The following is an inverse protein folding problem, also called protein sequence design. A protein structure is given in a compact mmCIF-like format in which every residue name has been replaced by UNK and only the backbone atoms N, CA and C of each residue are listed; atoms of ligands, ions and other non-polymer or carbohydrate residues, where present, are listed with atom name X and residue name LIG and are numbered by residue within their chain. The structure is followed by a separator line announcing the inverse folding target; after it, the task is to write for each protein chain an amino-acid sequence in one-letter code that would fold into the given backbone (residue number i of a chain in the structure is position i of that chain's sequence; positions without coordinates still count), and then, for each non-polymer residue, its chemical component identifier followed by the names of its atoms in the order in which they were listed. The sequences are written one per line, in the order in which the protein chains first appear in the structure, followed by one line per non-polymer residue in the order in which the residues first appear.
data_IF_800552934418
#
_entry.id   IF_800552934418
#
_cell.length_a   1.000
_cell.length_b   1.000
_cell.length_c   1.000
_cell.angle_alpha   90.00
_cell.angle_beta   90.00
_cell.angle_gamma   90.00
#
_symmetry.space_group_name_H-M   'P 1'
#
loop_
_entity.id
_entity.type
_entity.pdbx_description
1 polymer ?
#
# COMPACT_ATOMS: atom_id res chain seq x y z
N UNK A 1 43.74 24.88 -11.75
CA UNK A 1 42.60 24.37 -12.18
C UNK A 1 42.43 22.97 -11.71
N UNK A 2 41.60 22.86 -10.73
CA UNK A 2 41.05 21.47 -10.34
C UNK A 2 39.38 21.79 -9.30
N UNK A 3 38.56 21.67 -10.55
CA UNK A 3 37.12 21.32 -10.00
C UNK A 3 37.15 19.96 -9.26
N UNK A 4 36.57 19.54 -7.91
CA UNK A 4 36.38 18.79 -7.35
C UNK A 4 34.55 18.62 -7.16
N UNK A 5 34.83 17.52 -7.83
CA UNK A 5 33.21 16.49 -8.11
C UNK A 5 32.62 16.39 -6.67
N UNK A 6 31.16 17.40 -6.48
CA UNK A 6 30.02 17.21 -5.67
C UNK A 6 29.17 15.66 -6.00
N UNK A 7 29.83 14.34 -5.61
CA UNK A 7 29.25 13.29 -5.74
C UNK A 7 28.59 12.26 -4.23
N UNK A 8 29.22 13.33 -3.09
CA UNK A 8 28.79 12.32 -1.82
C UNK A 8 27.27 13.03 -1.77
N UNK A 9 26.93 14.35 -2.26
CA UNK A 9 25.28 14.89 -1.51
C UNK A 9 24.43 14.59 -2.28
N UNK A 10 24.28 13.54 -4.03
CA UNK A 10 23.49 13.59 -4.21
C UNK A 10 23.23 12.12 -4.18
N UNK A 11 23.99 10.78 -3.97
CA UNK A 11 23.94 9.54 -3.30
C UNK A 11 23.22 9.27 -2.33
N UNK A 12 23.30 10.06 -0.73
CA UNK A 12 22.91 10.76 0.26
C UNK A 12 21.01 10.44 -0.22
N UNK A 13 21.01 11.54 -0.61
CA UNK A 13 19.27 11.86 -1.43
C UNK A 13 18.69 10.78 -1.64
N UNK A 14 19.37 10.95 -2.93
CA UNK A 14 18.85 9.12 -3.44
C UNK A 14 18.42 8.28 -2.67
N UNK A 15 18.85 7.65 -1.94
CA UNK A 15 18.30 6.72 -0.99
C UNK A 15 17.52 7.26 0.50
N UNK A 16 17.86 8.66 0.61
CA UNK A 16 16.74 9.03 0.82
C UNK A 16 15.12 8.88 1.07
N UNK A 17 15.25 9.13 -0.52
CA UNK A 17 14.22 9.33 -1.36
C UNK A 17 13.46 7.71 -1.68
N UNK A 18 14.11 6.69 -1.59
CA UNK A 18 13.53 5.05 -1.68
C UNK A 18 13.09 4.80 -0.47
N UNK A 19 13.64 5.38 0.75
CA UNK A 19 13.07 5.30 1.99
C UNK A 19 11.79 5.54 2.15
N UNK A 20 11.52 7.20 1.48
CA UNK A 20 10.36 7.93 1.46
C UNK A 20 8.99 7.20 0.87
N UNK A 21 9.96 6.58 -0.07
CA UNK A 21 8.68 5.73 -1.09
C UNK A 21 8.51 4.66 0.01
N UNK A 22 9.11 3.77 0.50
CA UNK A 22 8.84 2.45 1.49
C UNK A 22 7.94 2.66 2.29
N UNK A 23 7.97 4.21 2.68
CA UNK A 23 7.06 4.45 3.69
C UNK A 23 5.78 4.79 3.05
N UNK A 24 5.34 5.69 2.08
CA UNK A 24 4.58 6.18 1.29
C UNK A 24 3.38 4.54 1.27
N UNK A 25 4.43 3.39 0.51
CA UNK A 25 3.61 2.07 0.03
C UNK A 25 3.45 1.52 1.28
N UNK A 26 4.18 0.99 2.60
CA UNK A 26 4.06 0.23 3.58
C UNK A 26 3.16 0.78 4.58
N UNK A 27 2.86 2.24 4.61
CA UNK A 27 2.12 2.84 5.51
C UNK A 27 0.88 3.71 5.17
N UNK A 28 0.98 4.56 4.31
CA UNK A 28 0.26 5.46 3.80
C UNK A 28 -0.82 5.01 2.84
N UNK A 29 -0.46 3.98 1.65
CA UNK A 29 -1.23 3.29 1.00
C UNK A 29 -2.02 2.49 2.08
N UNK A 30 -1.42 1.34 2.46
CA UNK A 30 -1.66 0.68 3.74
C UNK A 30 -2.97 1.31 4.38
N UNK A 31 -2.68 2.00 4.65
CA UNK A 31 -3.71 2.68 6.10
C UNK A 31 -5.02 3.12 4.86
N UNK A 32 -4.79 3.87 3.46
CA UNK A 32 -5.88 4.06 2.48
C UNK A 32 -7.12 2.69 2.94
N UNK A 33 -6.09 1.13 2.45
CA UNK A 33 -6.80 0.23 2.82
C UNK A 33 -7.92 0.21 3.54
N UNK A 34 -6.89 0.13 4.64
CA UNK A 34 -7.56 -0.37 5.70
C UNK A 34 -8.56 0.69 6.44
N UNK A 35 -8.71 2.00 5.79
CA UNK A 35 -9.55 2.80 6.18
C UNK A 35 -11.16 2.33 5.14
N UNK A 36 -10.88 1.99 3.80
CA UNK A 36 -11.82 1.64 3.06
C UNK A 36 -12.12 0.04 3.55
N UNK A 37 -11.28 -0.47 4.30
CA UNK A 37 -11.93 -2.10 4.83
C UNK A 37 -12.82 -1.68 5.89
N UNK A 38 -12.17 -0.87 6.85
CA UNK A 38 -13.47 -0.52 8.40
C UNK A 38 -14.85 0.16 7.59
N UNK A 39 -14.55 0.63 6.51
CA UNK A 39 -15.88 1.84 6.16
C UNK A 39 -16.82 0.62 5.22
N UNK A 40 -16.34 -0.43 5.01
CA UNK A 40 -16.92 -1.54 3.87
C UNK A 40 -17.68 -2.79 4.68
N UNK A 41 -16.54 -3.19 5.33
CA UNK A 41 -16.38 -4.42 6.06
C UNK A 41 -16.15 -4.48 7.26
N UNK A 42 -16.89 -3.50 8.51
CA UNK A 42 -16.94 -3.29 9.91
C UNK A 42 -15.95 -5.00 10.28
N UNK A 43 -15.43 -4.33 10.96
CA UNK A 43 -14.30 -5.46 11.86
C UNK A 43 -15.02 -7.01 12.46
N UNK A 44 -16.50 -6.82 12.64
CA UNK A 44 -17.30 -7.71 13.44
C UNK A 44 -17.97 -8.81 12.95
N UNK A 45 -18.20 -8.39 11.34
CA UNK A 45 -18.65 -9.27 10.36
C UNK A 45 -18.00 -9.93 9.34
N UNK A 46 -16.62 -9.35 9.59
CA UNK A 46 -15.21 -9.82 8.07
C UNK A 46 -15.84 -11.57 8.82
N UNK A 47 -15.19 -12.15 10.21
CA UNK A 47 -14.94 -13.34 9.78
C UNK A 47 -16.52 -14.74 9.40
N UNK A 48 -17.38 -13.99 9.82
CA UNK A 48 -18.52 -14.22 8.75
C UNK A 48 -18.90 -14.59 7.39
N UNK A 49 -18.23 -13.28 7.21
CA UNK A 49 -18.40 -13.26 5.61
C UNK A 49 -17.62 -13.82 4.96
N UNK A 50 -16.31 -14.37 5.70
CA UNK A 50 -14.65 -14.87 4.90
C UNK A 50 -15.26 -16.29 4.95
N UNK A 51 -16.06 -16.86 6.10
CA UNK A 51 -16.46 -18.20 5.77
C UNK A 51 -17.72 -18.34 5.20
N UNK A 52 -18.32 -17.38 5.09
CA UNK A 52 -19.64 -17.74 4.09
C UNK A 52 -19.20 -17.79 2.37
N UNK A 53 -17.94 -17.30 2.56
CA UNK A 53 -17.16 -16.99 0.68
C UNK A 53 -16.38 -17.96 0.51
N UNK A 54 -16.83 -18.89 -0.63
CA UNK A 54 -15.94 -19.91 -1.33
C UNK A 54 -14.79 -20.09 -1.42
N UNK A 55 -14.73 -18.58 -1.96
CA UNK A 55 -13.04 -18.81 -2.60
C UNK A 55 -12.24 -18.11 -1.25
N UNK A 56 -12.50 -17.05 -0.39
CA UNK A 56 -11.96 -17.43 0.61
C UNK A 56 -11.61 -18.21 1.79
N UNK A 57 -12.55 -18.82 2.43
CA UNK A 57 -12.76 -20.14 3.20
C UNK A 57 -11.32 -21.21 2.51
N UNK A 58 -11.52 -20.99 1.62
CA UNK A 58 -10.77 -22.13 1.09
C UNK A 58 -9.23 -21.77 0.62
N UNK A 59 -9.10 -20.50 0.43
CA UNK A 59 -7.84 -20.31 -0.02
C UNK A 59 -7.00 -19.25 0.89
N UNK A 60 -7.59 -19.13 2.40
CA UNK A 60 -6.60 -18.33 3.31
C UNK A 60 -5.82 -19.32 3.60
N UNK A 61 -4.57 -18.73 3.77
CA UNK A 61 -3.08 -19.45 4.60
C UNK A 61 -3.49 -19.76 6.12
N UNK A 62 -3.22 -20.68 6.55
CA UNK A 62 -2.95 -21.00 8.46
C UNK A 62 -2.89 -19.41 9.04
N UNK A 63 -1.96 -18.42 8.83
CA UNK A 63 -1.62 -17.49 9.48
C UNK A 63 -2.59 -16.08 9.08
N UNK A 64 -2.70 -16.37 7.97
CA UNK A 64 -3.93 -15.41 7.26
C UNK A 64 -5.39 -15.63 8.23
N UNK A 65 -6.10 -16.66 8.56
CA UNK A 65 -7.12 -16.70 9.24
C UNK A 65 -7.16 -16.28 10.97
N UNK A 66 -5.67 -16.60 11.47
CA UNK A 66 -5.54 -15.93 12.62
C UNK A 66 -5.84 -15.15 12.45
N UNK A 67 -4.86 -14.02 11.21
CA UNK A 67 -5.03 -12.86 11.35
C UNK A 67 -6.81 -11.77 11.72
N UNK A 68 -7.48 -12.79 10.88
CA UNK A 68 -8.74 -12.50 10.26
C UNK A 68 -9.67 -12.67 11.56
N UNK A 69 -9.27 -13.82 12.89
CA UNK A 69 -9.57 -13.67 13.95
C UNK A 69 -9.22 -12.55 14.77
N UNK A 70 -8.01 -11.99 14.64
CA UNK A 70 -7.39 -10.96 15.52
C UNK A 70 -8.18 -9.28 15.00
N UNK A 71 -8.99 -9.35 13.92
CA UNK A 71 -9.50 -8.13 13.25
C UNK A 71 -9.83 -7.27 14.00
N UNK A 72 -11.16 -8.47 14.58
CA UNK A 72 -12.23 -7.55 15.70
C UNK A 72 -11.57 -6.95 16.96
N UNK A 73 -10.51 -7.11 17.31
CA UNK A 73 -8.99 -6.08 18.37
C UNK A 73 -8.67 -5.52 17.99
N UNK A 74 -7.79 -5.75 16.60
CA UNK A 74 -6.90 -4.89 16.10
C UNK A 74 -7.31 -3.64 15.03
N UNK A 75 -8.40 -3.62 14.48
CA UNK A 75 -9.19 -3.04 13.92
C UNK A 75 -8.88 -2.89 12.39
N UNK A 76 -7.90 -4.15 11.59
CA UNK A 76 -7.42 -4.48 10.61
C UNK A 76 -5.40 -3.68 10.87
N UNK A 77 -5.52 -3.03 11.63
CA UNK A 77 -3.82 -3.43 12.28
C UNK A 77 -2.90 -3.74 11.70
N UNK A 78 -2.97 -5.80 11.91
CA UNK A 78 -2.04 -6.60 11.63
C UNK A 78 -2.42 -7.50 9.91
N UNK A 79 -3.20 -6.64 9.40
CA UNK A 79 -3.63 -7.48 8.04
C UNK A 79 -2.60 -6.54 6.73
N UNK A 80 -1.92 -7.52 5.90
CA UNK A 80 -0.98 -6.69 5.56
C UNK A 80 -1.91 -6.17 3.88
N UNK A 81 -0.79 -5.76 3.26
CA UNK A 81 -1.62 -5.30 1.51
C UNK A 81 -2.14 -5.85 1.07
N UNK A 82 -1.35 -7.25 1.19
CA UNK A 82 -1.83 -8.29 -0.13
C UNK A 82 -2.77 -9.04 0.52
N UNK A 83 -3.51 -9.33 1.71
CA UNK A 83 -4.51 -9.85 2.48
C UNK A 83 -5.69 -9.23 2.47
N UNK A 84 -5.18 -7.67 2.60
CA UNK A 84 -6.50 -6.43 2.52
C UNK A 84 -7.09 -6.67 0.72
N UNK A 85 -6.02 -6.73 -0.25
CA UNK A 85 -6.31 -6.62 -1.37
C UNK A 85 -7.08 -8.08 -1.78
N UNK A 86 -6.86 -9.21 -1.65
CA UNK A 86 -7.56 -10.21 -1.69
C UNK A 86 -8.96 -10.34 -0.45
N UNK A 87 -9.04 -9.61 0.24
CA UNK A 87 -10.87 -9.79 0.73
C UNK A 87 -11.44 -8.66 0.15
N UNK A 88 -10.75 -7.38 -0.14
CA UNK A 88 -11.75 -6.29 -0.89
C UNK A 88 -12.22 -7.01 -2.23
N UNK A 89 -11.39 -7.48 -2.98
CA UNK A 89 -11.75 -7.87 -4.08
C UNK A 89 -12.95 -9.36 -4.03
N UNK A 90 -12.71 -10.09 -3.05
CA UNK A 90 -13.77 -11.38 -2.96
C UNK A 90 -14.68 -11.50 -2.70
N UNK A 91 -15.15 -10.43 -1.26
CA UNK A 91 -16.22 -9.76 -1.07
C UNK A 91 -16.90 -8.81 -1.87
N UNK A 92 -16.27 -8.50 -2.94
CA UNK A 92 -16.73 -7.47 -3.91
C UNK A 92 -17.25 -6.00 -3.09
N UNK A 93 -16.16 -5.17 -2.17
CA UNK A 93 -16.74 -4.67 -1.28
C UNK A 93 -16.10 -3.03 -2.18
N UNK A 94 -16.20 -3.29 -3.25
CA UNK A 94 -16.05 -2.14 -3.97
C UNK A 94 -16.51 -2.66 -5.64
N UNK A 95 -16.61 -1.96 -6.79
CA UNK A 95 -17.15 -2.03 -8.00
C UNK A 95 -15.40 -2.74 -8.74
N UNK A 96 -15.66 -3.64 -9.13
CA UNK A 96 -14.17 -4.34 -10.66
C UNK A 96 -13.88 -3.07 -10.94
N UNK A 97 -12.04 -2.67 -10.91
CA UNK A 97 -11.45 -2.09 -11.71
C UNK A 97 -11.90 -1.94 -13.28
N UNK A 98 -11.97 -1.08 -14.52
CA UNK A 98 -12.05 -0.90 -15.26
C UNK A 98 -11.14 -2.37 -16.19
N UNK A 99 -10.36 -2.45 -15.83
CA UNK A 99 -9.61 -3.38 -16.61
C UNK A 99 -9.82 -5.19 -15.98
N UNK A 100 -10.66 -4.77 -14.96
CA UNK A 100 -10.56 -6.33 -13.91
C UNK A 100 -9.47 -6.22 -12.89
N UNK A 101 -9.70 -7.38 -12.14
CA UNK A 101 -8.67 -7.63 -11.16
C UNK A 101 -7.98 -8.74 -11.33
N UNK A 102 -6.33 -7.96 -10.63
CA UNK A 102 -4.88 -9.20 -11.02
C UNK A 102 -4.83 -8.77 -12.67
N UNK A 103 -5.02 -7.54 -13.51
CA UNK A 103 -4.93 -7.12 -14.89
C UNK A 103 -3.35 -7.19 -14.83
N UNK A 104 -2.43 -7.24 -15.67
CA UNK A 104 -1.00 -6.68 -15.90
C UNK A 104 -0.70 -5.73 -16.22
N UNK A 105 -1.86 -5.34 -17.09
CA UNK A 105 -1.93 -3.96 -17.55
C UNK A 105 -2.59 -2.79 -16.60
N UNK A 106 -1.69 -1.65 -16.48
CA UNK A 106 -1.80 -0.65 -15.17
C UNK A 106 -3.06 0.27 -15.65
N UNK A 107 -3.95 0.55 -15.16
CA UNK A 107 -4.85 1.62 -14.93
C UNK A 107 -4.44 2.42 -16.13
N UNK A 108 -5.20 3.33 -16.97
CA UNK A 108 -5.03 4.26 -17.36
C UNK A 108 -5.00 5.38 -16.26
N UNK A 109 -4.57 6.95 -17.01
CA UNK A 109 -5.01 7.81 -16.02
C UNK A 109 -5.85 7.68 -16.29
N UNK A 110 -7.11 8.25 -17.13
CA UNK A 110 -8.24 8.72 -16.68
C UNK A 110 -9.61 7.29 -16.10
N UNK A 111 -9.36 5.85 -16.19
CA UNK A 111 -9.70 5.02 -15.41
C UNK A 111 -9.62 5.36 -13.72
N UNK A 112 -10.28 5.98 -13.55
CA UNK A 112 -10.20 6.74 -11.87
C UNK A 112 -11.60 6.13 -10.57
N UNK A 113 -11.80 5.10 -10.91
CA UNK A 113 -12.36 4.24 -10.20
C UNK A 113 -11.80 3.84 -8.49
N UNK A 114 -12.51 3.39 -7.88
CA UNK A 114 -11.72 3.38 -6.41
C UNK A 114 -11.28 1.84 -6.95
N UNK A 115 -11.64 1.11 -7.56
CA UNK A 115 -11.06 0.04 -8.04
C UNK A 115 -10.09 -0.16 -9.07
N UNK A 116 -10.09 1.25 -9.71
CA UNK A 116 -8.85 1.09 -11.03
C UNK A 116 -7.77 1.88 -9.43
N UNK A 117 -8.01 2.50 -8.49
CA UNK A 117 -6.99 2.83 -7.77
C UNK A 117 -6.07 1.72 -6.80
N UNK A 118 -6.97 0.89 -6.05
CA UNK A 118 -6.86 -0.26 -5.78
C UNK A 118 -5.51 -1.38 -6.48
N UNK A 119 -5.95 -1.39 -7.72
CA UNK A 119 -4.57 -1.75 -8.87
C UNK A 119 -3.90 -1.32 -9.03
N UNK A 120 -3.92 0.35 -8.71
CA UNK A 120 -2.51 1.05 -8.80
C UNK A 120 -1.99 0.94 -7.32
N UNK A 121 -2.44 0.72 -6.28
CA UNK A 121 -1.55 0.81 -5.19
C UNK A 121 -0.78 -1.12 -5.19
N UNK A 122 -1.64 -1.96 -5.46
CA UNK A 122 -0.82 -2.82 -6.01
C UNK A 122 -0.05 -3.11 -6.80
N UNK A 123 0.21 -2.38 -7.76
CA UNK A 123 1.47 -2.63 -9.07
C UNK A 123 2.44 -2.21 -8.27
N UNK A 124 2.01 -0.52 -7.95
CA UNK A 124 3.28 0.74 -7.44
C UNK A 124 3.93 -0.13 -6.26
N UNK A 125 3.37 -1.12 -5.01
CA UNK A 125 3.61 -1.26 -3.84
C UNK A 125 4.48 -2.85 -4.44
N UNK A 126 4.01 -3.33 -5.87
CA UNK A 126 4.69 -4.57 -6.40
C UNK A 126 5.88 -4.19 -6.91
N UNK A 127 6.28 -3.03 -7.79
CA UNK A 127 7.43 -2.12 -8.49
C UNK A 127 8.31 -2.13 -7.08
N UNK A 128 8.19 -1.22 -6.32
CA UNK A 128 8.51 -0.39 -5.44
C UNK A 128 9.35 -1.80 -4.35
N UNK A 129 8.97 -2.82 -4.23
CA UNK A 129 8.76 -3.50 -3.17
C UNK A 129 10.15 -4.50 -4.05
N UNK A 130 9.91 -4.74 -4.71
CA UNK A 130 10.50 -6.17 -5.85
C UNK A 130 11.79 -5.49 -6.68
N UNK A 131 11.51 -3.69 -6.63
CA UNK A 131 12.94 -3.41 -7.36
C UNK A 131 14.49 -3.68 -7.05
N UNK A 132 14.76 -3.76 -7.74
CA UNK A 132 16.61 -4.44 -7.50
C UNK A 132 17.56 -3.41 -6.94
N UNK A 133 17.65 -2.02 -6.83
CA UNK A 133 18.11 -1.31 -6.33
C UNK A 133 17.46 -0.42 -5.41
N UNK A 134 17.79 0.60 -4.73
CA UNK A 134 17.40 1.57 -4.04
C UNK A 134 17.49 3.19 -4.51
N UNK A 135 17.67 3.13 -5.50
CA UNK A 135 17.80 4.29 -6.09
C UNK A 135 17.22 5.12 -6.60
N UNK A 136 16.36 6.35 -6.47
CA UNK A 136 15.10 6.75 -6.78
C UNK A 136 15.61 8.51 -6.64
N UNK A 137 15.43 9.07 -8.05
CA UNK A 137 15.77 10.81 -7.78
C UNK A 137 14.69 11.38 -7.56
N UNK A 138 14.97 12.79 -7.72
CA UNK A 138 13.48 13.52 -7.21
C UNK A 138 12.70 13.56 -8.13
N UNK A 139 12.74 13.48 -8.98
CA UNK A 139 11.55 13.36 -10.06
C UNK A 139 10.53 11.98 -10.34
N UNK A 140 11.36 11.50 -9.89
CA UNK A 140 10.81 10.05 -9.73
C UNK A 140 9.72 10.33 -8.31
N UNK A 141 10.74 10.11 -7.50
CA UNK A 141 10.14 10.32 -6.20
C UNK A 141 8.26 11.28 -6.16
N UNK A 142 9.01 12.34 -6.86
CA UNK A 142 7.50 13.43 -6.85
C UNK A 142 6.70 12.90 -7.92
N UNK A 143 6.49 12.48 -8.80
CA UNK A 143 6.10 11.73 -9.65
C UNK A 143 5.09 10.27 -9.06
N UNK A 144 5.56 9.62 -8.14
CA UNK A 144 5.08 8.69 -7.30
C UNK A 144 4.21 9.45 -6.39
N UNK A 145 4.41 10.56 -5.61
CA UNK A 145 4.30 11.09 -4.29
C UNK A 145 2.44 11.51 -5.16
N UNK A 146 3.01 12.51 -6.67
CA UNK A 146 1.67 12.96 -7.20
C UNK A 146 0.70 11.92 -7.71
N UNK A 147 1.27 10.80 -7.93
CA UNK A 147 0.16 9.60 -7.86
C UNK A 147 -0.52 9.29 -6.92
N UNK A 148 -0.07 9.12 -5.92
CA UNK A 148 -0.06 8.93 -4.36
C UNK A 148 -1.10 9.83 -3.73
N UNK A 149 -0.93 11.22 -3.80
CA UNK A 149 -2.06 12.34 -3.69
C UNK A 149 -3.23 12.02 -4.36
N UNK A 150 -3.00 11.82 -5.73
CA UNK A 150 -4.17 11.54 -6.26
C UNK A 150 -4.74 10.43 -5.96
N UNK A 151 -4.67 9.33 -5.76
CA UNK A 151 -5.03 7.99 -5.01
C UNK A 151 -6.12 8.56 -3.68
N UNK A 152 -4.81 9.15 -2.71
CA UNK A 152 -5.30 9.72 -1.96
C UNK A 152 -7.20 10.52 -1.63
N UNK A 153 -6.88 11.13 -2.55
CA UNK A 153 -7.85 12.61 -2.84
C UNK A 153 -9.33 11.80 -3.31
N UNK A 154 -9.35 10.72 -4.48
CA UNK A 154 -10.14 9.81 -4.66
C UNK A 154 -10.80 8.96 -3.53
N UNK A 155 -9.90 8.66 -2.84
CA UNK A 155 -10.33 7.73 -1.80
C UNK A 155 -11.00 8.40 -0.88
N UNK A 156 -10.63 9.67 -0.18
CA UNK A 156 -10.99 10.44 0.81
C UNK A 156 -12.06 11.26 0.27
N UNK A 157 -12.59 11.71 -1.05
CA UNK A 157 -13.80 11.61 -1.78
C UNK A 157 -15.05 10.40 -1.30
N UNK A 158 -14.66 9.23 -2.20
CA UNK A 158 -15.08 8.11 -1.63
C UNK A 158 -15.46 7.49 0.03
N UNK A 159 -14.47 7.38 0.59
CA UNK A 159 -15.57 7.83 2.22
C UNK A 159 -16.13 8.72 2.62
N UNK A 160 -16.42 9.81 1.92
CA UNK A 160 -16.95 11.12 2.62
C UNK A 160 -15.94 11.56 3.84
N UNK A 161 -14.02 11.77 3.82
CA UNK A 161 -13.70 12.61 4.14
C UNK A 161 -13.84 13.72 3.52
N UNK A 162 -13.64 14.84 4.39
CA UNK A 162 -13.52 16.19 3.79
C UNK A 162 -12.19 17.21 4.19
N UNK A 163 -11.58 16.74 4.94
CA UNK A 163 -10.33 17.21 5.73
C UNK A 163 -8.64 17.36 5.19
N UNK A 164 -9.07 16.50 4.01
CA UNK A 164 -8.10 16.15 3.23
C UNK A 164 -6.57 15.86 4.15
N UNK A 165 -6.96 14.90 5.12
CA UNK A 165 -5.64 14.39 6.07
C UNK A 165 -4.96 13.21 4.98
N UNK A 166 -5.47 12.54 4.34
CA UNK A 166 -4.53 11.84 3.59
C UNK A 166 -3.82 11.99 2.67
N UNK A 167 -4.40 12.92 2.25
CA UNK A 167 -3.50 13.80 1.12
C UNK A 167 -2.00 14.62 1.76
N UNK A 168 -2.60 14.80 3.33
CA UNK A 168 -1.65 15.77 3.77
C UNK A 168 -0.84 14.75 4.60
N UNK A 169 -0.92 13.31 5.12
CA UNK A 169 -0.07 12.60 5.66
C UNK A 169 0.59 12.04 4.26
N UNK A 170 0.14 11.91 3.56
CA UNK A 170 1.48 11.52 2.16
C UNK A 170 2.58 12.63 1.52
N UNK A 171 2.17 14.26 2.08
CA UNK A 171 3.05 15.10 1.52
C UNK A 171 3.73 15.20 3.02
N UNK A 172 3.56 14.79 3.56
CA UNK A 172 4.22 15.49 5.12
C UNK A 172 5.60 14.21 5.19
N UNK A 173 5.67 13.33 4.49
CA UNK A 173 6.15 11.86 4.82
C UNK A 173 7.98 12.21 4.67
N UNK A 174 8.36 12.09 5.79
CA UNK A 174 9.74 12.50 6.42
C UNK A 174 10.47 10.85 5.85
N UNK A 175 12.09 11.18 5.69
CA UNK A 175 12.90 9.87 5.33
C UNK A 175 12.62 9.39 6.93
N UNK A 176 12.19 7.86 6.97
CA UNK A 176 11.83 7.33 7.92
C UNK A 176 13.27 6.34 8.55
N UNK A 177 13.78 6.76 9.64
CA UNK A 177 14.91 6.33 10.59
C UNK A 177 14.61 4.71 11.02
N UNK A 178 13.72 4.10 10.20
CA UNK A 178 13.12 2.52 10.65
C UNK A 178 14.13 1.35 9.55
N UNK A 179 14.75 1.73 8.85
CA UNK A 179 15.51 0.33 8.00
C UNK A 179 16.37 -0.57 9.15
N UNK A 180 16.43 -0.13 10.64
CA UNK A 180 17.36 -0.98 11.14
C UNK A 180 16.57 -1.89 11.98
N UNK A 181 15.25 -2.02 11.67
CA UNK A 181 14.41 -3.01 12.77
C UNK A 181 14.27 -4.22 11.89
N UNK A 182 14.74 -4.31 10.67
CA UNK A 182 14.26 -5.69 10.07
C UNK A 182 15.17 -6.45 10.02
N UNK A 183 16.05 -6.11 10.43
CA UNK A 183 17.61 -7.40 10.51
C UNK A 183 17.66 -8.37 11.58
N UNK A 184 16.60 -8.89 12.00
CA UNK A 184 16.14 -10.19 12.68
C UNK A 184 14.97 -10.09 12.17
N UNK A 185 14.83 -11.57 11.36
CA UNK A 185 15.15 -12.89 11.87
C UNK A 185 15.81 -13.33 10.29
N UNK A 186 17.45 -13.78 9.88
CA UNK A 186 17.58 -15.18 9.34
C UNK A 186 18.24 -15.97 10.17
N UNK A 187 17.47 -16.94 10.85
CA UNK A 187 18.64 -18.15 11.79
C UNK A 187 18.86 -18.43 9.79
N UNK A 188 19.81 -18.74 10.22
CA UNK A 188 20.85 -19.67 9.34
C UNK A 188 20.38 -21.24 10.07
N UNK A 189 20.00 -22.20 9.80
CA UNK A 189 20.14 -23.53 9.95
C UNK A 189 20.63 -24.15 8.45
N UNK A 190 21.61 -24.22 8.14
CA UNK A 190 21.98 -25.01 7.24
C UNK A 190 23.48 -25.24 7.80
#
# INVERSE_FOLDING_TARGET
MATAGSTGNNTGKIKTNYARLGHAVQDELQNLLRELLVFKEPPHLLDGHVHANQYLSKNLRPHEWAVIQGVQTNLYNNVDVSLMYKIIRNLNLVPPPTRGWDNQIHPMVSEITIGDDIERIRHRRNEIVHRGNTKVDNSELANYFLLFKDIAGRFEMYLCKQNQELVSRISTLKPAVWMKKRKRCISKDY
#
